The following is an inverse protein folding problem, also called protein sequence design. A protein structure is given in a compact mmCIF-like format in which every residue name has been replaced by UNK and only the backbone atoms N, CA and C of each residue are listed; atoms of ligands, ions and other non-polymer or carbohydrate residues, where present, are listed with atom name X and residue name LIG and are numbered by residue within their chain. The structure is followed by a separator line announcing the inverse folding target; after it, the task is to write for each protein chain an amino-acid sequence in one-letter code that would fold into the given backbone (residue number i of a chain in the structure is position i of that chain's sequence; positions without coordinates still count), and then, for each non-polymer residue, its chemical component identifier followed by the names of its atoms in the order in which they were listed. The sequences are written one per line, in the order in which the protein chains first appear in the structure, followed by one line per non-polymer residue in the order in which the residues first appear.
data_IF_791688536323
#
_entry.id   IF_791688536323
#
_cell.length_a   1.000
_cell.length_b   1.000
_cell.length_c   1.000
_cell.angle_alpha   90.00
_cell.angle_beta   90.00
_cell.angle_gamma   90.00
#
_symmetry.space_group_name_H-M   'P 1'
#
loop_
_entity.id
_entity.type
_entity.pdbx_description
1 polymer ?
#
# COMPACT_ATOMS: atom_id res chain seq x y z
N UNK A 1 -28.81 9.84 -4.48
CA UNK A 1 -28.28 8.48 -5.03
C UNK A 1 -29.21 7.63 -5.77
N UNK A 2 -30.36 7.10 -5.26
CA UNK A 2 -31.54 6.48 -6.18
C UNK A 2 -31.99 6.89 -7.44
N UNK A 3 -31.94 8.03 -7.68
CA UNK A 3 -32.30 9.04 -8.87
C UNK A 3 -31.52 8.60 -10.20
N UNK A 4 -30.09 8.83 -9.79
CA UNK A 4 -28.77 8.63 -10.52
C UNK A 4 -28.05 7.56 -10.97
N UNK A 5 -28.79 6.43 -9.79
CA UNK A 5 -28.13 4.88 -9.70
C UNK A 5 -26.36 5.01 -10.81
N UNK A 6 -25.47 5.59 -9.80
CA UNK A 6 -24.14 5.72 -10.54
C UNK A 6 -23.78 4.00 -10.65
N UNK A 7 -22.75 3.86 -11.54
CA UNK A 7 -22.07 2.47 -11.51
C UNK A 7 -20.28 2.74 -10.14
N UNK A 8 -20.34 4.02 -10.34
CA UNK A 8 -19.62 4.44 -8.91
C UNK A 8 -19.77 5.63 -8.23
N UNK A 9 -19.13 5.02 -6.67
CA UNK A 9 -19.03 6.42 -6.15
C UNK A 9 -18.04 6.87 -5.30
N UNK A 10 -17.61 7.96 -5.33
CA UNK A 10 -15.97 8.04 -4.67
C UNK A 10 -15.96 9.16 -3.37
N UNK A 11 -15.56 9.09 -2.11
CA UNK A 11 -15.66 10.16 -1.63
C UNK A 11 -13.86 11.20 -0.94
N UNK A 12 -14.85 12.70 -1.61
CA UNK A 12 -13.69 13.09 -1.36
C UNK A 12 -13.87 14.08 -0.21
N UNK A 13 -12.83 15.21 0.00
CA UNK A 13 -12.54 15.68 1.01
C UNK A 13 -14.13 16.55 1.55
N UNK A 14 -13.88 17.38 2.46
CA UNK A 14 -14.40 18.54 3.36
C UNK A 14 -14.03 19.28 2.48
N UNK A 15 -14.80 20.49 2.26
CA UNK A 15 -14.20 21.82 1.57
C UNK A 15 -14.94 23.08 2.76
N UNK A 16 -14.32 24.18 2.38
CA UNK A 16 -14.62 25.46 2.80
C UNK A 16 -16.44 25.88 2.64
N UNK A 17 -16.95 25.24 1.81
CA UNK A 17 -18.40 25.73 0.93
C UNK A 17 -18.93 24.26 0.09
N UNK A 18 -20.04 24.08 0.13
CA UNK A 18 -21.07 23.21 -0.87
C UNK A 18 -20.40 22.92 -1.81
N UNK A 19 -19.96 21.32 -2.35
CA UNK A 19 -18.96 21.08 -3.87
C UNK A 19 -20.03 21.48 -5.11
N UNK A 20 -20.84 21.68 -4.34
CA UNK A 20 -22.35 21.67 -5.68
C UNK A 20 -22.54 23.38 -5.75
N UNK A 21 -21.96 24.03 -5.36
CA UNK A 21 -21.91 25.93 -5.25
C UNK A 21 -20.71 25.86 -5.42
N UNK A 22 -19.27 25.71 -5.79
CA UNK A 22 -17.61 25.96 -5.99
C UNK A 22 -18.07 27.33 -7.45
N UNK A 23 -18.40 27.05 -8.37
CA UNK A 23 -18.90 27.68 -9.15
C UNK A 23 -18.82 29.26 -8.89
N UNK A 24 -20.10 29.31 -7.59
CA UNK A 24 -20.12 30.73 -7.36
C UNK A 24 -19.48 31.25 -5.81
N UNK A 25 -18.51 30.55 -5.67
CA UNK A 25 -17.49 31.19 -4.64
C UNK A 25 -16.39 32.19 -5.40
N UNK A 26 -15.67 32.84 -4.65
CA UNK A 26 -14.68 33.75 -5.24
C UNK A 26 -13.74 33.00 -5.19
N UNK A 27 -12.33 33.05 -6.82
CA UNK A 27 -11.48 32.43 -6.77
C UNK A 27 -10.46 32.32 -5.74
N UNK A 28 -9.93 30.81 -5.31
CA UNK A 28 -9.26 30.76 -4.33
C UNK A 28 -9.89 30.56 -2.94
N UNK A 29 -10.67 31.09 -2.62
CA UNK A 29 -11.64 30.73 -1.41
C UNK A 29 -12.33 29.37 -1.25
N UNK A 30 -12.25 28.34 -2.21
CA UNK A 30 -13.04 27.13 -2.33
C UNK A 30 -11.76 26.30 -2.11
N UNK A 31 -11.80 25.52 -0.73
CA UNK A 31 -10.49 25.08 -0.25
C UNK A 31 -10.68 23.35 0.37
N UNK A 32 -10.16 22.54 0.15
CA UNK A 32 -10.04 21.57 0.89
C UNK A 32 -9.83 21.41 2.49
N UNK A 33 -10.53 21.56 3.12
CA UNK A 33 -9.91 21.43 4.69
C UNK A 33 -9.81 19.80 5.29
N UNK A 34 -10.45 19.49 4.99
CA UNK A 34 -9.63 17.79 5.51
C UNK A 34 -10.59 16.77 4.97
N UNK A 35 -9.82 15.73 5.27
CA UNK A 35 -10.06 14.13 4.70
C UNK A 35 -9.54 13.24 5.40
N UNK A 36 -10.07 11.79 5.04
CA UNK A 36 -9.29 11.16 5.81
C UNK A 36 -7.74 10.57 4.96
N UNK A 37 -6.87 10.28 6.45
CA UNK A 37 -5.55 9.82 5.34
C UNK A 37 -5.48 8.43 5.35
N UNK A 38 -5.65 8.23 3.31
CA UNK A 38 -6.34 7.12 2.93
C UNK A 38 -4.73 6.32 2.24
N UNK A 39 -5.32 4.22 2.20
CA UNK A 39 -3.81 3.72 1.26
C UNK A 39 -4.78 3.15 0.57
N UNK A 40 -4.36 2.81 -0.55
CA UNK A 40 -4.54 2.21 -1.59
C UNK A 40 -3.95 1.20 -2.08
N UNK A 41 -4.17 -0.22 -2.11
CA UNK A 41 -2.91 -1.12 -2.47
C UNK A 41 -3.45 -1.99 -3.45
N UNK A 42 -3.12 -2.15 -4.50
CA UNK A 42 -3.19 -2.76 -5.86
C UNK A 42 -2.58 -3.90 -6.08
N UNK A 43 -3.28 -5.35 -6.58
CA UNK A 43 -2.30 -6.32 -6.95
C UNK A 43 -1.42 -5.96 -7.64
N UNK A 44 -1.89 -5.21 -8.85
CA UNK A 44 -1.12 -4.58 -10.29
C UNK A 44 0.40 -4.16 -9.73
N UNK A 45 0.24 -4.10 -8.42
CA UNK A 45 1.83 -2.89 -8.47
C UNK A 45 2.81 -3.94 -8.10
N UNK A 46 2.30 -5.78 -7.72
CA UNK A 46 3.41 -6.95 -7.56
C UNK A 46 3.58 -7.55 -8.55
N UNK A 47 3.04 -7.04 -9.99
CA UNK A 47 3.23 -8.20 -11.33
C UNK A 47 4.72 -8.86 -11.49
N UNK A 48 5.69 -7.81 -10.99
CA UNK A 48 6.94 -8.42 -10.88
C UNK A 48 7.86 -9.56 -10.12
N UNK A 49 6.66 -9.48 -9.02
CA UNK A 49 6.94 -10.61 -7.71
C UNK A 49 6.40 -11.38 -7.59
N UNK A 50 5.12 -11.74 -8.28
CA UNK A 50 3.95 -12.60 -8.17
C UNK A 50 4.10 -13.70 -9.80
N UNK A 51 3.92 -14.71 -9.50
CA UNK A 51 4.05 -15.92 -11.07
C UNK A 51 2.73 -16.90 -11.04
N UNK A 52 1.50 -16.62 -9.88
CA UNK A 52 0.03 -17.13 -10.42
C UNK A 52 -0.38 -16.63 -11.03
N UNK A 53 -0.94 -15.36 -11.28
CA UNK A 53 -1.54 -14.77 -12.03
C UNK A 53 -0.90 -13.39 -12.46
N UNK A 54 -1.10 -12.49 -13.45
CA UNK A 54 -0.90 -11.54 -13.96
C UNK A 54 -1.81 -10.37 -14.32
N UNK A 55 -1.61 -8.74 -14.13
CA UNK A 55 -2.18 -7.64 -14.51
C UNK A 55 -3.26 -7.91 -13.86
N UNK A 56 -4.61 -8.45 -14.13
CA UNK A 56 -6.02 -7.89 -13.39
C UNK A 56 -6.28 -8.76 -12.33
N UNK A 57 -5.90 -10.28 -12.91
CA UNK A 57 -6.60 -11.44 -11.97
C UNK A 57 -5.62 -11.26 -11.22
N UNK A 58 -6.21 -12.17 -9.58
CA UNK A 58 -5.93 -12.65 -8.95
C UNK A 58 -6.57 -14.37 -8.44
N UNK A 59 -5.89 -14.20 -7.57
CA UNK A 59 -5.93 -16.13 -7.06
C UNK A 59 -6.39 -16.30 -5.37
N UNK A 60 -6.34 -17.16 -4.77
CA UNK A 60 -6.46 -17.12 -2.88
C UNK A 60 -4.69 -16.74 -2.89
N UNK A 61 -3.60 -17.66 -3.85
CA UNK A 61 -2.46 -17.40 -3.22
C UNK A 61 -1.55 -15.96 -3.31
N UNK A 62 -1.67 -15.01 -4.40
CA UNK A 62 -1.53 -13.88 -4.55
C UNK A 62 -2.04 -12.76 -3.40
N UNK A 63 -3.64 -12.99 -2.98
CA UNK A 63 -4.24 -12.73 -1.99
C UNK A 63 -3.72 -12.37 -0.46
N UNK A 64 -2.32 -13.71 -0.23
CA UNK A 64 -1.64 -13.29 0.56
C UNK A 64 -0.85 -11.98 0.92
N UNK A 65 -0.75 -11.62 -0.77
CA UNK A 65 0.30 -10.10 -0.07
C UNK A 65 -0.97 -8.82 0.31
N UNK A 66 -2.47 -9.00 0.14
CA UNK A 66 -2.95 -8.29 0.78
C UNK A 66 -3.26 -8.41 1.95
N UNK A 67 -2.90 -9.63 2.81
CA UNK A 67 -2.98 -9.95 4.27
C UNK A 67 -1.68 -9.53 4.40
N UNK A 68 -0.71 -9.28 4.09
CA UNK A 68 0.35 -9.19 4.70
C UNK A 68 0.09 -7.17 4.79
N UNK A 69 -0.35 -7.12 2.98
CA UNK A 69 0.11 -5.07 3.39
C UNK A 69 -0.98 -4.76 4.50
N UNK A 70 -2.35 -5.19 4.68
CA UNK A 70 -2.98 -5.04 5.79
C UNK A 70 -2.55 -5.14 7.15
N UNK A 71 -1.96 -6.24 7.54
CA UNK A 71 -1.00 -6.18 8.88
C UNK A 71 0.09 -5.47 8.81
N UNK A 72 1.07 -5.35 8.29
CA UNK A 72 2.04 -4.32 7.80
C UNK A 72 1.33 -2.78 8.47
N UNK A 73 0.57 -2.73 7.46
CA UNK A 73 0.95 -0.90 7.99
C UNK A 73 -0.89 -1.09 8.81
N UNK A 74 -1.47 -1.51 9.07
CA UNK A 74 -2.57 -1.65 10.08
C UNK A 74 -1.43 -1.57 11.87
N UNK A 75 -0.53 -2.42 11.69
CA UNK A 75 -0.12 -2.67 13.29
C UNK A 75 0.71 -1.33 13.03
N UNK A 76 1.44 -0.61 11.79
CA UNK A 76 2.48 0.45 11.85
C UNK A 76 1.15 1.68 12.38
N UNK A 77 0.60 1.80 11.71
CA UNK A 77 -0.89 3.00 11.94
C UNK A 77 -1.29 3.02 13.68
N UNK A 78 -1.36 1.75 14.44
CA UNK A 78 -2.03 1.68 15.53
C UNK A 78 -0.84 1.79 16.52
N UNK A 79 0.17 1.17 16.32
CA UNK A 79 1.03 1.08 17.15
C UNK A 79 2.37 2.51 17.16
N UNK A 80 2.98 2.70 15.89
CA UNK A 80 4.10 3.75 15.87
C UNK A 80 3.53 4.96 15.38
N UNK A 81 1.94 4.74 14.86
CA UNK A 81 1.06 6.78 14.90
C UNK A 81 0.04 6.67 15.89
N UNK A 82 -0.24 5.86 16.61
CA UNK A 82 -1.44 5.49 17.49
C UNK A 82 -2.51 5.94 17.23
N UNK A 83 -3.35 5.61 15.80
CA UNK A 83 -3.99 6.22 15.09
C UNK A 83 -5.05 5.04 15.79
N UNK A 84 -6.49 5.28 16.03
CA UNK A 84 -7.62 4.35 16.38
C UNK A 84 -8.78 3.76 15.44
N UNK A 85 -8.97 4.85 14.50
CA UNK A 85 -9.97 4.42 13.39
C UNK A 85 -9.51 4.50 12.42
N UNK A 86 -9.40 3.34 12.22
CA UNK A 86 -9.22 2.76 10.66
C UNK A 86 -9.89 1.67 9.85
N UNK A 87 -10.58 1.68 9.21
CA UNK A 87 -11.21 1.00 8.28
C UNK A 87 -10.46 0.39 6.68
N UNK A 88 -10.50 -0.78 6.93
CA UNK A 88 -10.22 -1.54 5.60
C UNK A 88 -11.41 -2.00 4.71
N UNK A 89 -11.70 -1.59 3.49
CA UNK A 89 -12.38 -1.93 2.34
C UNK A 89 -11.70 -2.70 1.55
N UNK A 90 -12.71 -3.78 0.72
CA UNK A 90 -12.29 -4.39 -0.51
C UNK A 90 -12.34 -3.55 -1.74
N UNK A 91 -11.73 -3.27 -2.60
CA UNK A 91 -11.57 -2.53 -3.16
C UNK A 91 -12.79 -2.84 -4.61
N UNK A 92 -13.11 -3.79 -4.62
CA UNK A 92 -14.59 -4.62 -5.26
C UNK A 92 -13.50 -5.00 -6.20
N UNK A 93 -12.41 -5.48 -6.38
CA UNK A 93 -11.73 -6.52 -7.42
C UNK A 93 -10.32 -6.93 -7.05
N UNK A 94 -9.24 -6.45 -6.78
CA UNK A 94 -8.24 -7.05 -6.32
C UNK A 94 -7.29 -6.24 -5.45
N UNK A 95 -7.84 -5.22 -5.03
CA UNK A 95 -6.60 -4.43 -3.53
C UNK A 95 -7.68 -3.77 -2.33
N UNK A 96 -7.10 -3.39 -1.73
CA UNK A 96 -7.72 -2.83 -0.39
C UNK A 96 -7.18 -1.53 -0.12
N UNK A 97 -8.16 -1.09 0.32
CA UNK A 97 -8.10 0.71 0.52
C UNK A 97 -8.40 0.69 2.67
N UNK A 98 -7.81 1.27 2.80
CA UNK A 98 -7.47 1.98 4.24
C UNK A 98 -7.81 3.61 4.63
N UNK A 99 -8.87 3.17 5.06
CA UNK A 99 -9.60 4.64 5.75
C UNK A 99 -9.04 4.96 6.95
N UNK A 100 -8.11 6.28 7.52
CA UNK A 100 -7.88 6.83 9.16
C UNK A 100 -8.59 7.74 9.25
N UNK A 101 -9.53 7.64 10.14
CA UNK A 101 -10.70 8.31 10.56
C UNK A 101 -10.59 9.00 11.54
N UNK A 102 -9.29 9.45 12.51
CA UNK A 102 -8.97 9.76 13.27
C UNK A 102 -9.09 11.33 13.37
N UNK A 103 -10.16 12.26 14.21
CA UNK A 103 -10.40 13.87 13.86
C UNK A 103 -8.91 15.03 13.93
N UNK A 104 -7.83 13.83 14.72
CA UNK A 104 -6.37 14.83 13.98
C UNK A 104 -6.19 14.51 12.51
N UNK A 105 -5.99 13.03 12.47
CA UNK A 105 -6.01 12.44 11.27
C UNK A 105 -6.15 13.50 9.97
N UNK A 106 -7.51 13.59 10.01
CA UNK A 106 -7.91 14.36 8.68
C UNK A 106 -7.79 15.55 8.76
N UNK A 107 -7.44 16.38 10.18
CA UNK A 107 -6.87 17.89 9.46
C UNK A 107 -5.18 17.55 9.36
N UNK A 108 -4.80 17.03 9.05
CA UNK A 108 -3.12 16.31 8.41
C UNK A 108 -2.98 17.07 7.17
N UNK A 109 -1.76 17.87 7.18
CA UNK A 109 -1.46 18.69 6.05
C UNK A 109 -0.93 17.84 4.81
N UNK A 110 -0.91 18.09 3.39
CA UNK A 110 -0.40 17.50 2.94
C UNK A 110 1.27 16.42 3.06
N UNK A 111 2.19 17.84 3.03
CA UNK A 111 3.47 17.28 3.72
C UNK A 111 3.47 16.28 4.84
N UNK A 112 2.70 15.83 6.06
CA UNK A 112 2.53 15.55 6.97
C UNK A 112 2.15 13.86 6.45
N UNK A 113 1.39 14.10 5.88
CA UNK A 113 0.77 12.88 4.92
C UNK A 113 2.16 12.25 4.12
N UNK A 114 2.76 12.78 3.54
CA UNK A 114 3.82 12.35 2.64
C UNK A 114 4.98 11.93 3.53
N UNK A 115 5.15 12.65 4.69
CA UNK A 115 5.99 11.93 5.30
C UNK A 115 5.54 10.33 6.31
N UNK A 116 4.22 10.25 6.56
CA UNK A 116 3.49 8.96 7.02
C UNK A 116 3.90 8.03 5.75
N UNK A 117 3.88 8.45 4.63
CA UNK A 117 4.31 7.12 3.42
C UNK A 117 5.21 7.58 3.18
N UNK A 118 6.12 8.47 3.28
CA UNK A 118 7.77 7.99 3.34
C UNK A 118 8.32 6.82 4.68
N UNK A 119 7.81 7.18 5.62
CA UNK A 119 8.36 5.98 6.81
C UNK A 119 7.83 4.78 6.19
N UNK A 120 6.93 4.35 5.91
CA UNK A 120 5.65 3.26 5.90
C UNK A 120 6.60 2.98 4.15
N UNK A 121 6.97 3.22 3.21
CA UNK A 121 7.17 2.48 2.00
C UNK A 121 9.01 2.28 1.91
N UNK A 122 8.88 0.97 2.07
CA UNK A 122 10.47 0.44 1.52
C UNK A 122 10.80 -0.17 0.24
N UNK A 123 9.87 0.13 -0.51
CA UNK A 123 9.92 -1.02 -1.44
C UNK A 123 9.92 0.31 -2.66
N UNK A 124 10.89 0.71 -3.52
CA UNK A 124 10.99 2.40 -4.04
C UNK A 124 11.80 1.89 -5.52
N UNK A 125 10.89 2.41 -6.76
CA UNK A 125 11.59 1.90 -8.30
C UNK A 125 10.26 1.84 -8.85
N UNK A 126 10.29 1.85 -10.10
CA UNK A 126 9.59 1.57 -11.23
C UNK A 126 9.75 0.03 -12.15
N UNK A 127 9.30 -0.05 -13.16
CA UNK A 127 9.67 -1.87 -13.79
C UNK A 127 10.88 -1.48 -14.42
N UNK A 128 11.99 -0.40 -14.28
CA UNK A 128 13.31 -0.31 -14.85
C UNK A 128 14.31 -1.05 -13.83
N UNK A 129 13.93 -0.74 -12.59
CA UNK A 129 14.68 -0.75 -11.40
C UNK A 129 14.46 -2.42 -10.22
N UNK A 130 15.26 -3.16 -10.52
CA UNK A 130 15.41 -4.53 -10.17
C UNK A 130 15.51 -4.41 -8.79
N UNK A 131 16.69 -3.95 -8.11
CA UNK A 131 16.45 -4.42 -6.66
C UNK A 131 15.59 -2.96 -5.99
N UNK A 132 14.39 -2.83 -5.73
CA UNK A 132 13.49 -1.98 -5.41
C UNK A 132 13.92 -1.77 -3.47
N UNK A 133 14.87 -2.41 -2.81
CA UNK A 133 15.04 -2.55 -1.63
C UNK A 133 16.42 -2.01 -1.34
N UNK A 134 16.71 -1.43 -0.72
CA UNK A 134 17.97 -0.82 0.01
C UNK A 134 18.33 -0.68 1.26
N UNK A 135 18.01 -1.14 2.56
CA UNK A 135 18.24 -1.24 3.55
C UNK A 135 19.35 -0.21 4.28
N UNK A 136 19.42 0.70 5.32
CA UNK A 136 20.37 1.03 6.24
C UNK A 136 21.27 0.08 6.96
N UNK A 137 22.21 -0.28 7.23
CA UNK A 137 23.12 -1.21 8.39
C UNK A 137 22.10 -0.71 9.57
N UNK A 138 21.80 -0.12 10.23
CA UNK A 138 21.08 0.09 11.34
C UNK A 138 19.70 -0.23 11.22
N UNK A 139 19.39 -1.55 11.02
CA UNK A 139 17.78 -1.54 11.02
C UNK A 139 16.80 -0.61 12.30
N UNK A 140 15.87 0.18 11.10
CA UNK A 140 14.55 0.87 11.75
C UNK A 140 13.28 -0.17 12.58
N UNK A 141 13.13 -0.04 13.73
CA UNK A 141 12.28 -0.85 14.25
C UNK A 141 11.15 -1.16 13.76
N UNK A 142 10.36 -0.26 12.46
CA UNK A 142 9.35 -0.90 11.74
C UNK A 142 9.85 -2.01 10.65
N UNK A 143 10.75 -1.43 10.14
CA UNK A 143 11.46 -3.06 9.33
C UNK A 143 11.83 -3.94 9.89
N UNK A 144 12.02 -4.10 11.50
CA UNK A 144 12.25 -5.45 12.10
C UNK A 144 10.78 -5.78 12.16
N UNK A 145 9.70 -5.09 12.81
CA UNK A 145 8.40 -5.26 13.04
C UNK A 145 7.94 -6.25 11.76
N UNK A 146 8.15 -5.50 10.25
CA UNK A 146 7.50 -5.68 9.27
C UNK A 146 7.68 -7.24 8.57
N UNK A 147 9.04 -7.34 8.85
CA UNK A 147 9.50 -8.61 8.56
C UNK A 147 9.28 -9.79 9.49
N UNK A 148 8.81 -9.73 10.49
CA UNK A 148 8.46 -10.17 11.68
C UNK A 148 6.97 -11.14 11.07
N UNK A 149 6.51 -10.06 10.73
CA UNK A 149 5.22 -10.43 10.03
C UNK A 149 5.27 -11.19 9.21
N UNK A 150 6.23 -10.67 7.63
CA UNK A 150 6.14 -11.43 6.60
C UNK A 150 6.69 -12.96 6.65
N UNK A 151 7.76 -13.26 7.48
CA UNK A 151 8.37 -14.24 8.10
C UNK A 151 7.46 -15.90 8.35
N UNK A 152 6.11 -14.92 8.88
CA UNK A 152 5.07 -15.68 9.07
C UNK A 152 4.41 -16.67 8.25
N UNK A 153 4.38 -15.97 6.72
CA UNK A 153 3.81 -16.17 5.68
C UNK A 153 4.90 -16.65 5.09
N UNK A 154 6.09 -16.31 4.64
CA UNK A 154 6.97 -16.75 3.73
C UNK A 154 7.12 -17.47 3.49
N UNK A 155 7.40 -18.83 4.11
CA UNK A 155 7.66 -20.15 3.67
C UNK A 155 6.78 -20.68 2.16
N UNK A 156 5.12 -20.54 3.23
CA UNK A 156 4.06 -20.81 2.66
C UNK A 156 3.91 -20.26 1.38
N UNK A 157 3.77 -18.65 1.42
CA UNK A 157 3.84 -18.00 0.14
C UNK A 157 4.62 -17.85 -0.40
N UNK A 158 5.63 -17.77 -0.55
CA UNK A 158 6.87 -17.68 -1.32
C UNK A 158 7.15 -18.80 -2.00
N UNK A 159 7.65 -20.01 -1.15
CA UNK A 159 8.56 -20.81 -1.49
C UNK A 159 7.47 -22.24 -1.77
N UNK A 160 6.19 -22.23 -1.58
CA UNK A 160 5.18 -23.08 -2.15
C UNK A 160 4.31 -22.61 -2.60
N UNK A 161 3.57 -21.45 -2.65
CA UNK A 161 2.49 -21.22 -3.40
C UNK A 161 3.20 -20.52 -4.85
N UNK A 162 4.19 -19.13 -4.48
CA UNK A 162 4.22 -18.71 -5.53
C UNK A 162 5.85 -19.61 -5.93
N UNK A 163 6.45 -20.63 -5.52
CA UNK A 163 7.49 -21.24 -5.99
C UNK A 163 8.65 -20.30 -6.56
N UNK A 164 9.18 -19.14 -5.90
CA UNK A 164 10.02 -18.08 -6.77
C UNK A 164 11.22 -18.94 -6.45
N UNK A 165 12.03 -20.00 -6.46
CA UNK A 165 13.01 -20.64 -6.78
C UNK A 165 13.03 -22.18 -7.31
N UNK A 166 11.80 -22.92 -7.62
CA UNK A 166 11.53 -23.53 -8.44
C UNK A 166 12.54 -23.91 -9.91
N UNK A 167 12.55 -22.96 -10.33
CA UNK A 167 13.55 -23.20 -11.74
C UNK A 167 14.81 -22.18 -11.87
N UNK A 168 15.40 -22.11 -13.02
CA UNK A 168 16.56 -21.19 -13.29
C UNK A 168 15.95 -19.97 -13.65
N UNK A 169 15.27 -19.73 -14.81
CA UNK A 169 14.62 -17.87 -14.69
C UNK A 169 14.38 -17.47 -13.44
N UNK A 170 12.94 -18.12 -12.25
CA UNK A 170 12.64 -17.28 -10.96
C UNK A 170 13.68 -17.19 -10.32
N UNK A 171 14.96 -18.21 -10.08
CA UNK A 171 16.42 -17.88 -9.47
C UNK A 171 16.54 -16.78 -9.69
N UNK A 172 16.86 -16.86 -11.22
CA UNK A 172 18.17 -15.56 -11.75
C UNK A 172 17.60 -14.30 -11.22
N UNK A 173 16.40 -14.25 -11.48
CA UNK A 173 15.61 -12.92 -10.64
C UNK A 173 15.97 -12.49 -9.53
N UNK A 174 16.14 -13.68 -8.68
CA UNK A 174 16.55 -13.65 -7.17
C UNK A 174 18.05 -13.45 -6.76
N UNK A 175 18.54 -14.13 -7.47
CA UNK A 175 20.12 -13.43 -7.89
C UNK A 175 20.43 -11.96 -8.31
N UNK A 176 19.81 -11.38 -9.05
CA UNK A 176 19.64 -10.73 -9.30
C UNK A 176 20.09 -8.98 -7.95
N UNK A 177 19.07 -9.95 -6.88
CA UNK A 177 19.41 -8.60 -5.50
C UNK A 177 20.43 -9.09 -4.97
N UNK A 178 21.07 -9.72 -5.02
CA UNK A 178 22.11 -10.28 -4.08
C UNK A 178 23.12 -9.86 -4.66
N UNK A 179 24.62 -9.18 -3.61
CA UNK A 179 25.61 -8.90 -4.21
C UNK A 179 26.35 -10.15 -4.55
N UNK A 180 27.24 -9.88 -5.72
CA UNK A 180 27.76 -10.74 -6.86
C UNK A 180 29.27 -11.41 -6.06
N UNK A 181 29.74 -11.14 -5.14
CA UNK A 181 30.50 -11.50 -4.26
C UNK A 181 30.01 -12.94 -3.08
N UNK A 182 28.60 -13.25 -3.18
CA UNK A 182 27.89 -14.40 -2.35
C UNK A 182 27.99 -15.26 -3.38
N UNK A 183 28.68 -15.11 -4.68
CA UNK A 183 27.83 -16.49 -5.70
C UNK A 183 29.25 -17.01 -6.00
N UNK A 184 30.41 -17.01 -4.96
CA UNK A 184 31.74 -16.97 -5.78
C UNK A 184 32.03 -17.56 -4.46
#
# INVERSE_FOLDING_TARGET
MQKMNPYKIDIGAVYSHRPNQHNTVKLGAFQAQEKELVFDIDMTDYDDVRRCCSSADICSKCWTLMTMAIRIIDRALKEDFGFKHRLWVYSGRRGVHCWVCDESVRKLSSAVRSGIVEYLSLVKGGQDIKKKVHLSEKIHPFVRKSINIINKYFEEYALVDQDILGNKESCDKILALVPENILS
#
